data_IF_945112259005
#
_entry.id   IF_945112259005
#
_cell.length_a   1.000
_cell.length_b   1.000
_cell.length_c   1.000
_cell.angle_alpha   90.00
_cell.angle_beta   90.00
_cell.angle_gamma   90.00
#
_symmetry.space_group_name_H-M   'P 1'
#
loop_
_entity.id
_entity.type
_entity.pdbx_description
1 polymer ?
#
# COMPACT_ATOMS: atom_id res chain seq x y z
N UNK A 1 15.76 -47.51 29.19
CA UNK A 1 14.74 -47.60 29.06
C UNK A 1 13.96 -45.90 28.75
N UNK A 2 13.79 -45.71 27.55
CA UNK A 2 13.49 -43.86 27.51
C UNK A 2 12.36 -43.33 28.19
N UNK A 3 12.87 -42.32 29.18
CA UNK A 3 11.63 -40.99 29.47
C UNK A 3 12.51 -39.89 29.88
N UNK A 4 12.36 -39.25 28.84
CA UNK A 4 12.94 -37.86 28.80
C UNK A 4 12.30 -37.13 27.79
N UNK A 5 11.14 -37.35 26.94
CA UNK A 5 10.35 -37.05 26.14
C UNK A 5 9.06 -36.60 26.70
N UNK A 6 8.90 -35.64 27.74
CA UNK A 6 8.06 -34.79 27.39
C UNK A 6 8.16 -33.12 27.70
N UNK A 7 8.97 -32.59 26.78
CA UNK A 7 9.22 -31.22 26.42
C UNK A 7 7.97 -30.15 26.12
N UNK A 8 7.70 -29.39 26.73
CA UNK A 8 6.91 -28.39 26.14
C UNK A 8 5.38 -28.34 26.06
N UNK A 9 4.76 -28.54 26.75
CA UNK A 9 3.05 -28.44 26.82
C UNK A 9 2.52 -27.45 26.83
N UNK A 10 3.28 -26.28 27.56
CA UNK A 10 2.82 -24.95 27.88
C UNK A 10 3.70 -23.73 27.04
N UNK A 11 3.18 -23.67 25.89
CA UNK A 11 3.44 -22.41 24.86
C UNK A 11 1.67 -21.92 23.93
N UNK A 12 0.81 -21.27 24.70
CA UNK A 12 -0.03 -21.05 24.02
C UNK A 12 0.34 -19.55 23.40
N UNK A 13 1.32 -19.27 22.42
CA UNK A 13 1.18 -18.05 21.52
C UNK A 13 1.47 -18.79 19.97
N UNK A 14 0.68 -19.49 19.87
CA UNK A 14 -0.23 -19.83 18.54
C UNK A 14 -0.53 -17.74 17.76
N UNK A 15 0.66 -17.37 17.01
CA UNK A 15 0.06 -16.37 16.40
C UNK A 15 -1.21 -16.29 15.56
N UNK A 16 -2.33 -15.61 15.88
CA UNK A 16 -3.42 -15.55 14.60
C UNK A 16 -3.24 -15.56 13.81
N UNK A 17 -2.97 -16.52 12.59
CA UNK A 17 -2.89 -16.06 11.54
C UNK A 17 -3.99 -15.24 11.37
N UNK A 18 -3.65 -13.98 10.92
CA UNK A 18 -4.95 -13.24 10.36
C UNK A 18 -4.44 -13.60 8.84
N UNK A 19 -5.91 -13.98 8.01
CA UNK A 19 -6.12 -13.94 6.99
C UNK A 19 -5.48 -13.03 6.30
N UNK A 20 -4.20 -13.59 5.30
CA UNK A 20 -3.50 -12.75 4.72
C UNK A 20 -4.08 -13.52 3.63
N UNK A 21 -5.36 -12.64 2.97
CA UNK A 21 -5.51 -12.75 1.80
C UNK A 21 -5.93 -10.96 1.62
N UNK A 22 -5.18 -10.75 0.24
CA UNK A 22 -5.11 -9.52 -0.32
C UNK A 22 -5.81 -9.44 -1.72
N UNK A 23 -6.66 -9.43 -1.65
CA UNK A 23 -7.43 -9.21 -3.31
C UNK A 23 -8.07 -8.17 -2.95
N UNK A 24 -6.92 -6.81 -3.27
CA UNK A 24 -7.50 -5.16 -2.98
C UNK A 24 -7.34 -4.38 -4.05
N UNK A 25 -7.07 -5.08 -5.01
CA UNK A 25 -6.66 -4.10 -6.38
C UNK A 25 -8.58 -2.92 -6.26
N UNK A 26 -9.89 -3.79 -6.71
CA UNK A 26 -10.81 -2.65 -6.63
C UNK A 26 -11.22 -2.59 -5.56
N UNK A 27 -10.40 -2.92 -4.28
CA UNK A 27 -11.03 -2.29 -3.04
C UNK A 27 -10.41 -0.59 -2.73
N UNK A 28 -9.56 -0.77 -3.51
CA UNK A 28 -8.50 0.42 -3.44
C UNK A 28 -8.84 1.74 -4.13
N UNK A 29 -9.50 1.08 -5.76
CA UNK A 29 -9.40 1.88 -6.51
C UNK A 29 -10.17 3.08 -6.23
N UNK A 30 -10.12 4.39 -6.60
CA UNK A 30 -11.15 5.53 -6.06
C UNK A 30 -10.90 5.80 -5.16
N UNK A 31 -10.02 5.67 -3.74
CA UNK A 31 -9.75 6.01 -2.52
C UNK A 31 -8.75 7.33 -3.25
N UNK A 32 -9.09 8.19 -2.16
CA UNK A 32 -8.16 9.52 -1.75
C UNK A 32 -6.76 9.29 -1.34
N UNK A 33 -5.89 10.09 -2.05
CA UNK A 33 -4.73 9.74 -1.98
C UNK A 33 -4.23 11.35 -0.99
N UNK A 34 -3.49 11.05 0.33
CA UNK A 34 -3.82 12.14 0.57
C UNK A 34 -2.39 12.26 1.13
N UNK A 35 -1.52 13.65 1.45
CA UNK A 35 0.40 13.71 2.26
C UNK A 35 0.31 13.80 3.52
N UNK A 36 1.04 13.80 4.19
CA UNK A 36 1.78 13.98 5.57
C UNK A 36 0.80 15.03 6.36
N UNK A 37 0.65 16.24 5.59
CA UNK A 37 -0.90 16.89 6.07
C UNK A 37 -2.19 16.69 5.75
N UNK A 38 -2.31 15.79 5.80
CA UNK A 38 -4.01 15.27 5.16
C UNK A 38 -4.08 15.97 4.00
N UNK A 39 -3.44 16.43 4.01
CA UNK A 39 -4.18 17.49 2.13
C UNK A 39 -4.42 16.61 1.22
N UNK A 40 -5.34 17.02 0.42
CA UNK A 40 -5.90 15.61 -0.86
C UNK A 40 -4.83 16.01 -2.12
N UNK A 41 -4.67 15.00 -2.69
CA UNK A 41 -4.05 15.62 -3.86
C UNK A 41 -5.08 15.02 -5.05
N UNK A 42 -5.33 13.87 -4.45
CA UNK A 42 -6.17 12.79 -5.65
C UNK A 42 -7.01 11.70 -5.30
N UNK A 43 -7.01 11.09 -6.41
CA UNK A 43 -7.72 9.68 -6.07
C UNK A 43 -6.96 8.32 -6.53
N UNK A 44 -6.61 7.47 -6.58
CA UNK A 44 -6.25 6.45 -6.93
C UNK A 44 -6.77 5.77 -8.17
N UNK A 45 -6.01 5.82 -9.27
CA UNK A 45 -6.83 5.18 -10.82
C UNK A 45 -6.42 3.65 -11.03
N UNK A 46 -5.04 3.44 -11.01
CA UNK A 46 -4.38 2.21 -10.96
C UNK A 46 -3.29 1.93 -10.47
N UNK A 47 -2.65 0.33 -10.40
CA UNK A 47 -1.74 -0.10 -10.04
C UNK A 47 -0.19 -0.71 -11.25
N UNK A 48 0.56 -0.61 -10.39
CA UNK A 48 2.15 -0.89 -11.53
C UNK A 48 2.50 -1.63 -10.68
N UNK A 49 2.97 -3.00 -11.09
CA UNK A 49 2.90 -4.31 -10.75
C UNK A 49 4.23 -4.62 -11.45
N UNK A 50 5.40 -5.37 -10.93
CA UNK A 50 6.30 -5.88 -11.42
C UNK A 50 6.12 -7.44 -12.00
N UNK A 51 6.04 -7.48 -12.71
CA UNK A 51 5.50 -8.90 -13.79
C UNK A 51 6.47 -10.26 -12.94
N UNK A 52 7.24 -10.12 -12.46
CA UNK A 52 8.27 -11.13 -12.51
C UNK A 52 8.36 -11.87 -10.72
N UNK A 53 7.97 -10.05 -10.02
CA UNK A 53 7.54 -10.69 -8.62
C UNK A 53 6.34 -10.68 -8.33
N UNK A 54 5.14 -10.13 -9.03
CA UNK A 54 4.24 -9.86 -8.62
C UNK A 54 3.82 -8.42 -7.59
N UNK A 55 5.22 -7.97 -7.36
CA UNK A 55 4.84 -6.98 -6.32
C UNK A 55 4.07 -5.65 -7.20
N UNK A 56 3.82 -4.73 -5.79
CA UNK A 56 3.35 -3.12 -6.47
C UNK A 56 4.39 -2.25 -6.40
N UNK A 57 5.13 -2.06 -7.55
CA UNK A 57 6.45 -0.78 -7.43
C UNK A 57 5.33 0.45 -7.29
N UNK A 58 4.24 0.81 -8.05
CA UNK A 58 4.02 2.06 -7.90
C UNK A 58 2.78 2.62 -7.94
N UNK A 59 1.74 3.02 -7.43
CA UNK A 59 0.40 3.37 -7.54
C UNK A 59 0.03 4.68 -8.72
N UNK A 60 -0.58 5.03 -9.32
CA UNK A 60 -1.07 5.85 -10.10
C UNK A 60 -2.44 6.46 -9.71
N UNK A 61 -1.92 8.05 -9.79
CA UNK A 61 -3.26 8.64 -9.16
C UNK A 61 -3.59 9.50 -10.61
N UNK A 62 -4.64 10.36 -10.14
CA UNK A 62 -5.35 11.27 -10.98
C UNK A 62 -5.89 12.36 -10.12
N UNK A 63 -4.63 13.58 -10.34
CA UNK A 63 -4.81 14.34 -9.20
C UNK A 63 -6.22 15.53 -9.08
N UNK A 64 -6.08 16.05 -8.08
CA UNK A 64 -6.88 16.96 -8.57
C UNK A 64 -6.68 17.99 -8.88
N UNK A 65 -7.65 18.84 -9.95
CA UNK A 65 -7.50 19.82 -11.14
C UNK A 65 -6.96 21.04 -10.76
N UNK A 66 -7.18 21.38 -9.43
CA UNK A 66 -6.44 22.78 -8.92
C UNK A 66 -4.64 22.44 -8.49
N UNK A 67 -4.05 21.49 -8.50
CA UNK A 67 -2.41 21.05 -8.30
C UNK A 67 -2.07 21.01 -9.61
N UNK A 68 -0.69 21.66 -9.66
CA UNK A 68 0.40 21.68 -10.66
C UNK A 68 0.92 21.06 -10.35
N UNK A 69 1.64 19.62 -11.65
CA UNK A 69 2.05 18.33 -11.08
C UNK A 69 3.28 18.53 -11.19
N UNK A 70 3.60 19.81 -11.98
CA UNK A 70 5.48 19.67 -11.88
C UNK A 70 5.87 20.66 -10.71
N UNK A 71 5.14 20.94 -9.95
CA UNK A 71 5.39 20.86 -8.26
C UNK A 71 5.75 19.89 -7.08
N UNK A 72 5.03 18.99 -8.23
CA UNK A 72 5.21 17.67 -6.79
C UNK A 72 6.43 16.75 -7.14
N UNK A 73 7.18 15.71 -6.53
CA UNK A 73 8.35 15.44 -6.88
C UNK A 73 7.98 13.69 -7.39
N UNK A 74 6.99 13.62 -7.95
CA UNK A 74 6.47 12.31 -8.72
C UNK A 74 6.85 12.59 -10.06
N UNK A 75 6.77 11.52 -11.49
CA UNK A 75 6.38 11.66 -12.55
C UNK A 75 5.21 11.57 -12.68
N UNK A 76 4.65 12.59 -13.77
CA UNK A 76 3.56 12.94 -14.06
C UNK A 76 3.36 12.52 -15.58
N UNK A 77 2.84 11.61 -16.24
CA UNK A 77 3.10 11.09 -17.83
C UNK A 77 0.99 10.70 -17.84
N UNK A 78 1.22 11.02 -19.05
CA UNK A 78 -0.64 10.68 -19.61
C UNK A 78 -1.43 11.58 -18.78
N UNK A 79 -1.41 12.89 -18.22
CA UNK A 79 -2.74 12.79 -17.16
C UNK A 79 -2.94 12.05 -15.91
N UNK A 80 -1.67 11.34 -15.07
CA UNK A 80 -1.63 10.98 -13.84
C UNK A 80 -0.26 10.60 -13.64
N UNK A 81 -0.26 10.78 -12.11
CA UNK A 81 1.05 10.91 -11.32
C UNK A 81 1.45 9.37 -10.82
N UNK A 82 2.56 9.33 -11.06
CA UNK A 82 3.25 8.02 -10.83
C UNK A 82 4.48 8.02 -9.47
N UNK A 83 3.40 7.46 -8.22
CA UNK A 83 3.74 7.70 -7.04
C UNK A 83 4.88 6.16 -6.38
N UNK A 84 5.84 6.18 -6.01
CA UNK A 84 6.44 5.23 -5.66
C UNK A 84 6.13 3.90 -4.85
N UNK A 85 5.96 2.76 -4.45
CA UNK A 85 5.24 2.62 -3.29
C UNK A 85 5.90 2.55 -2.10
N UNK A 86 7.21 2.92 -1.96
CA UNK A 86 8.23 3.56 -0.75
C UNK A 86 7.62 5.02 -0.69
N UNK A 87 7.17 5.55 -1.30
CA UNK A 87 6.22 6.63 -0.65
C UNK A 87 4.74 6.54 -0.32
N UNK A 88 4.42 5.23 -0.46
CA UNK A 88 3.31 5.07 0.21
C UNK A 88 3.74 4.95 1.96
N UNK A 89 3.14 6.01 3.11
CA UNK A 89 2.70 5.02 4.30
C UNK A 89 2.10 3.93 4.89
N UNK A 90 0.60 4.05 4.08
CA UNK A 90 -0.45 3.66 5.04
C UNK A 90 -1.29 3.66 3.63
N UNK A 91 -2.15 2.39 3.23
CA UNK A 91 -3.14 1.92 2.78
C UNK A 91 -3.97 1.68 3.94
N UNK A 92 -5.18 2.94 3.94
CA UNK A 92 -6.28 2.46 4.76
C UNK A 92 -7.71 3.02 4.43
N UNK A 93 -8.54 3.21 4.51
CA UNK A 93 -9.37 4.15 4.58
C UNK A 93 -9.71 5.24 3.18
N UNK A 94 -7.87 6.09 3.37
CA UNK A 94 -7.06 6.59 1.92
C UNK A 94 -6.07 6.09 2.36
N UNK A 95 -5.58 6.46 1.14
CA UNK A 95 -4.00 6.26 0.55
C UNK A 95 -2.99 7.59 1.20
N UNK A 96 -2.38 7.37 2.47
CA UNK A 96 -1.20 7.81 2.82
C UNK A 96 -0.01 7.83 2.15
N UNK A 97 0.51 8.91 1.96
CA UNK A 97 1.82 9.07 1.64
C UNK A 97 2.98 9.54 2.49
N UNK A 98 4.19 9.39 2.70
CA UNK A 98 5.15 9.73 3.56
C UNK A 98 5.23 11.07 3.48
N UNK A 99 5.44 12.00 2.88
CA UNK A 99 5.53 13.15 2.24
C UNK A 99 4.47 13.74 2.43
#
# INVERSE_FOLDING_TARGET
MLTDAFKDRNNINTPKRHDIMAVFANEVMGRDVVDSHNEKLGEISDLVIDKLSGSVTQIVVILEGNLDPTLLPWDYRDGRMMIPIDDVARIANRIHLRK
#
